data_IF_831308485585
#
_entry.id   IF_831308485585
#
_cell.length_a   1.000
_cell.length_b   1.000
_cell.length_c   1.000
_cell.angle_alpha   90.00
_cell.angle_beta   90.00
_cell.angle_gamma   90.00
#
_symmetry.space_group_name_H-M   'P 1'
#
loop_
_entity.id
_entity.type
_entity.pdbx_description
1 polymer ?
#
# COMPACT_ATOMS: atom_id res chain seq x y z
N UNK A 1 7.91 23.94 -10.89
CA UNK A 1 8.00 23.11 -11.98
C UNK A 1 8.66 22.32 -12.08
N UNK A 2 8.08 20.92 -11.54
CA UNK A 2 8.69 19.54 -11.95
C UNK A 2 8.26 18.58 -13.21
N UNK A 3 9.98 18.42 -13.57
CA UNK A 3 9.76 17.94 -15.02
C UNK A 3 9.83 16.54 -14.73
N UNK A 4 8.76 15.85 -15.49
CA UNK A 4 8.49 14.32 -16.37
C UNK A 4 7.53 14.71 -17.21
N UNK A 5 7.42 14.26 -18.22
CA UNK A 5 6.38 14.28 -19.10
C UNK A 5 4.99 13.54 -19.21
N UNK A 6 4.51 14.55 -18.61
CA UNK A 6 2.99 14.21 -17.96
C UNK A 6 2.55 15.60 -18.83
N UNK A 7 1.29 14.93 -19.71
CA UNK A 7 0.33 15.97 -19.64
C UNK A 7 -0.80 16.51 -18.48
N UNK A 8 0.29 17.68 -18.05
CA UNK A 8 -0.50 17.72 -16.70
C UNK A 8 -2.27 18.26 -16.37
N UNK A 9 -2.89 17.08 -15.96
CA UNK A 9 -4.39 17.41 -16.03
C UNK A 9 -4.24 19.12 -15.00
N UNK A 10 -5.15 19.47 -15.52
CA UNK A 10 -5.80 20.87 -14.94
C UNK A 10 -6.73 20.86 -13.88
N UNK A 11 -6.18 21.48 -12.62
CA UNK A 11 -7.27 21.48 -11.20
C UNK A 11 -8.95 21.43 -11.79
N UNK A 12 -9.09 22.57 -12.82
CA UNK A 12 -10.50 22.80 -13.48
C UNK A 12 -10.73 21.27 -14.04
N UNK A 13 -10.07 20.21 -14.43
CA UNK A 13 -10.47 19.06 -14.96
C UNK A 13 -11.03 17.72 -13.65
N UNK A 14 -9.69 18.12 -13.00
CA UNK A 14 -10.06 17.10 -11.58
C UNK A 14 -11.56 17.76 -11.09
N UNK A 15 -12.34 19.01 -10.79
CA UNK A 15 -12.50 19.76 -9.97
C UNK A 15 -14.30 18.95 -10.78
N UNK A 16 -14.40 19.42 -11.79
CA UNK A 16 -15.09 19.02 -12.51
C UNK A 16 -15.53 17.21 -12.74
N UNK A 17 -14.55 16.49 -13.05
CA UNK A 17 -14.81 15.45 -12.32
C UNK A 17 -15.24 14.99 -11.42
N UNK A 18 -14.77 15.35 -9.89
CA UNK A 18 -14.85 15.10 -8.76
C UNK A 18 -16.67 15.86 -8.61
N UNK A 19 -16.88 16.51 -8.71
CA UNK A 19 -18.48 17.41 -9.12
C UNK A 19 -19.35 16.39 -9.84
N UNK A 20 -19.27 15.96 -11.09
CA UNK A 20 -19.67 15.03 -11.71
C UNK A 20 -19.81 13.75 -11.21
N UNK A 21 -18.62 13.33 -10.77
CA UNK A 21 -18.80 12.20 -9.73
C UNK A 21 -19.70 11.48 -8.52
N UNK A 22 -19.88 12.89 -8.01
CA UNK A 22 -20.76 12.92 -6.72
C UNK A 22 -21.61 13.60 -6.82
N UNK A 23 -22.24 13.68 -8.07
CA UNK A 23 -23.42 14.38 -8.24
C UNK A 23 -23.63 15.39 -8.00
N UNK A 24 -23.07 16.52 -7.42
CA UNK A 24 -22.99 18.02 -7.60
C UNK A 24 -23.17 19.26 -7.82
N UNK A 25 -23.91 19.55 -7.98
CA UNK A 25 -23.86 21.11 -8.78
C UNK A 25 -22.74 21.77 -9.75
N UNK A 26 -22.52 22.25 -10.53
CA UNK A 26 -21.33 23.43 -11.23
C UNK A 26 -20.78 24.36 -10.44
N UNK A 27 -22.04 24.70 -9.94
CA UNK A 27 -21.82 25.91 -8.79
C UNK A 27 -21.29 25.37 -7.46
N UNK A 28 -21.15 24.62 -7.40
CA UNK A 28 -20.90 23.96 -5.89
C UNK A 28 -19.33 24.93 -5.27
N UNK A 29 -18.97 25.41 -4.40
CA UNK A 29 -17.80 26.12 -4.06
C UNK A 29 -17.10 24.47 -3.32
N UNK A 30 -16.28 24.59 -4.49
CA UNK A 30 -14.97 23.25 -3.96
C UNK A 30 -13.77 23.34 -3.75
N UNK A 31 -12.90 23.30 -2.94
CA UNK A 31 -11.47 23.29 -2.43
C UNK A 31 -10.94 22.15 -3.25
N UNK A 32 -9.23 22.20 -3.79
CA UNK A 32 -8.89 21.27 -3.96
C UNK A 32 -7.18 21.28 -3.73
N UNK A 33 -6.63 20.22 -3.08
CA UNK A 33 -5.26 20.86 -2.12
C UNK A 33 -4.91 19.51 -2.61
N UNK A 34 -3.36 19.95 -3.08
CA UNK A 34 -2.52 18.60 -3.38
C UNK A 34 -1.89 17.93 -1.98
N UNK A 35 -1.83 16.98 -1.75
CA UNK A 35 -1.29 15.90 -0.75
C UNK A 35 -0.29 15.68 -0.99
N UNK A 36 1.27 15.76 0.21
CA UNK A 36 2.39 15.73 0.09
C UNK A 36 2.40 13.79 -0.91
N UNK A 37 3.38 13.94 -2.03
CA UNK A 37 3.96 13.10 -2.89
C UNK A 37 4.24 11.65 -2.00
N UNK A 38 3.47 10.87 -2.06
CA UNK A 38 4.39 9.07 -1.65
C UNK A 38 4.65 8.69 -3.00
N UNK A 39 5.96 8.47 -3.31
CA UNK A 39 6.09 7.83 -4.19
C UNK A 39 5.30 7.16 -5.42
N UNK A 40 6.09 6.55 -6.43
CA UNK A 40 5.77 5.79 -7.69
C UNK A 40 4.14 6.30 -8.11
N UNK A 41 4.64 7.26 -9.25
CA UNK A 41 4.18 8.18 -10.33
C UNK A 41 2.22 8.31 -10.12
N UNK A 42 1.95 8.80 -8.65
CA UNK A 42 0.47 8.96 -8.34
C UNK A 42 0.80 10.46 -7.81
N UNK A 43 0.18 11.39 -8.41
CA UNK A 43 -0.44 12.61 -7.29
C UNK A 43 -1.94 12.34 -7.08
N UNK A 44 -1.68 13.07 -5.64
CA UNK A 44 -2.74 12.63 -4.76
C UNK A 44 -3.20 14.27 -4.35
N UNK A 45 -4.63 14.50 -4.47
CA UNK A 45 -5.19 15.80 -3.89
C UNK A 45 -6.39 15.22 -3.18
N UNK A 46 -6.44 16.17 -2.09
CA UNK A 46 -7.74 16.41 -1.40
C UNK A 46 -8.69 17.13 -2.00
N UNK A 47 -10.11 16.26 -2.19
CA UNK A 47 -11.29 17.72 -2.68
C UNK A 47 -12.08 17.65 -1.45
N UNK A 48 -12.69 18.75 -1.10
CA UNK A 48 -13.62 19.20 0.03
C UNK A 48 -14.90 19.83 -1.01
N UNK A 49 -16.00 20.05 -0.71
CA UNK A 49 -17.00 20.68 -1.35
C UNK A 49 -17.98 21.28 0.62
N UNK A 50 -18.03 20.36 1.25
CA UNK A 50 -17.88 21.16 2.72
C UNK A 50 -17.30 21.01 3.45
N UNK A 51 -17.38 21.84 4.42
CA UNK A 51 -16.35 21.76 6.35
C UNK A 51 -16.47 20.25 6.36
N UNK A 52 -17.36 19.21 6.27
CA UNK A 52 -17.34 17.85 7.06
C UNK A 52 -16.94 16.61 5.86
N UNK A 53 -17.44 17.34 4.24
CA UNK A 53 -17.24 16.23 3.12
C UNK A 53 -15.95 16.62 2.45
N UNK A 54 -15.17 15.45 2.62
CA UNK A 54 -14.23 15.14 1.35
C UNK A 54 -14.11 14.32 0.81
N UNK A 55 -13.19 14.00 -0.58
CA UNK A 55 -13.05 12.68 -1.15
C UNK A 55 -11.53 12.96 -1.65
N UNK A 56 -10.85 11.85 -1.88
CA UNK A 56 -9.41 11.86 -2.17
C UNK A 56 -9.31 10.83 -4.05
N UNK A 57 -8.71 12.59 -4.61
CA UNK A 57 -8.59 11.64 -6.07
C UNK A 57 -7.34 11.69 -6.55
N UNK A 58 -6.69 10.50 -6.94
CA UNK A 58 -5.70 10.10 -7.50
C UNK A 58 -5.28 10.25 -9.08
N UNK A 59 -4.78 10.91 -9.42
CA UNK A 59 -3.93 11.19 -10.78
C UNK A 59 -2.83 10.07 -11.21
N UNK A 60 -2.59 9.21 -11.64
CA UNK A 60 -2.15 8.50 -11.71
C UNK A 60 -1.08 7.85 -13.52
N UNK A 61 0.14 7.90 -12.83
CA UNK A 61 1.06 7.16 -14.09
C UNK A 61 0.98 5.94 -14.79
N UNK A 62 0.18 5.79 -16.41
CA UNK A 62 -0.35 4.44 -16.53
C UNK A 62 0.95 3.48 -17.14
N UNK A 63 2.17 4.05 -17.16
CA UNK A 63 3.52 3.30 -17.50
C UNK A 63 3.75 2.62 -16.59
N UNK A 64 3.15 3.00 -15.30
CA UNK A 64 3.42 1.85 -13.78
C UNK A 64 2.25 1.24 -14.37
N UNK A 65 2.49 -0.02 -14.66
CA UNK A 65 0.81 -0.76 -14.29
C UNK A 65 0.36 -1.19 -13.43
N UNK A 66 1.02 -1.18 -11.93
CA UNK A 66 0.36 -1.47 -10.85
C UNK A 66 -0.70 -0.38 -10.28
N UNK A 67 -0.19 1.07 -11.02
CA UNK A 67 -1.09 1.97 -11.09
C UNK A 67 -3.00 1.98 -11.31
N UNK A 68 -2.50 1.18 -12.36
CA UNK A 68 -3.72 0.85 -13.43
C UNK A 68 -4.70 -0.64 -12.62
N UNK A 69 -4.09 -0.98 -11.34
CA UNK A 69 -4.83 -1.98 -10.76
C UNK A 69 -5.43 -1.66 -9.67
N UNK A 70 -4.98 -0.56 -9.16
CA UNK A 70 -5.78 0.27 -7.83
C UNK A 70 -7.02 -0.24 -7.38
N UNK A 71 -7.93 0.53 -8.79
CA UNK A 71 -9.39 0.68 -8.71
C UNK A 71 -9.79 -0.56 -8.24
N UNK A 72 -9.42 -1.82 -9.32
CA UNK A 72 -9.44 -2.75 -9.24
C UNK A 72 -9.58 -3.91 -8.38
N UNK A 73 -8.64 -4.25 -7.93
CA UNK A 73 -8.19 -4.22 -6.46
C UNK A 73 -8.79 -3.94 -5.12
N UNK A 74 -9.17 -2.64 -5.27
CA UNK A 74 -10.10 -1.91 -4.30
C UNK A 74 -11.62 -2.51 -4.05
N UNK A 75 -12.08 -2.25 -5.25
CA UNK A 75 -13.58 -2.90 -5.60
C UNK A 75 -13.57 -4.50 -5.34
N UNK A 76 -12.50 -5.28 -5.55
CA UNK A 76 -12.87 -6.85 -5.19
C UNK A 76 -12.26 -6.85 -3.72
N UNK A 77 -11.52 -6.08 -3.09
CA UNK A 77 -11.55 -6.14 -1.42
C UNK A 77 -12.39 -5.60 -0.72
N UNK A 78 -13.01 -4.53 -1.15
CA UNK A 78 -14.21 -3.92 -0.50
C UNK A 78 -15.55 -4.85 -0.35
N UNK A 79 -15.89 -5.47 -1.45
CA UNK A 79 -16.77 -6.85 -1.74
C UNK A 79 -16.32 -8.04 -0.85
N UNK A 80 -14.96 -8.06 -0.60
CA UNK A 80 -15.06 -8.93 0.85
C UNK A 80 -14.54 -9.04 2.16
N UNK A 81 -14.62 -8.05 2.19
CA UNK A 81 -15.03 -7.21 3.73
C UNK A 81 -13.81 -6.51 4.12
N UNK A 82 -12.88 -7.06 3.29
CA UNK A 82 -11.37 -6.20 4.00
C UNK A 82 -11.52 -4.49 3.57
N UNK A 83 -11.30 -4.14 4.93
CA UNK A 83 -10.76 -2.39 4.95
C UNK A 83 -10.00 -1.54 3.67
N UNK A 84 -10.38 -0.76 3.42
CA UNK A 84 -9.87 -0.31 2.10
C UNK A 84 -10.67 1.19 1.82
N UNK A 85 -9.99 2.73 1.64
CA UNK A 85 -10.81 3.39 0.79
C UNK A 85 -11.77 2.78 -0.34
N UNK A 86 -13.26 3.36 -0.32
CA UNK A 86 -14.15 2.98 -1.36
C UNK A 86 -13.89 3.70 -2.52
N UNK A 87 -13.96 3.01 -3.88
CA UNK A 87 -13.62 3.71 -4.86
C UNK A 87 -15.31 4.27 -5.10
N UNK A 88 -15.36 6.06 -5.55
CA UNK A 88 -16.57 6.54 -6.23
C UNK A 88 -16.15 6.77 -7.35
N UNK A 89 -15.35 6.63 -7.84
CA UNK A 89 -15.37 6.57 -9.56
C UNK A 89 -13.92 6.35 -10.20
N UNK A 90 -14.15 5.59 -11.24
CA UNK A 90 -12.50 5.61 -12.19
C UNK A 90 -12.73 5.58 -13.62
N UNK A 91 -11.87 6.53 -13.99
CA UNK A 91 -11.76 6.75 -15.39
C UNK A 91 -10.73 6.82 -15.69
N UNK A 92 -9.81 5.27 -16.38
CA UNK A 92 -9.19 4.71 -16.71
C UNK A 92 -8.71 5.63 -18.09
N UNK A 93 -9.26 6.35 -18.64
CA UNK A 93 -9.39 6.84 -20.13
C UNK A 93 -8.14 8.21 -19.61
N UNK A 94 -8.65 8.92 -18.61
CA UNK A 94 -8.14 10.45 -17.95
C UNK A 94 -6.65 9.66 -16.75
N UNK A 95 -6.85 8.64 -16.36
CA UNK A 95 -5.76 7.93 -15.48
C UNK A 95 -6.44 8.69 -14.01
N UNK A 96 -7.58 8.86 -13.85
CA UNK A 96 -8.21 9.44 -12.22
C UNK A 96 -8.86 8.37 -11.43
N UNK A 97 -8.77 8.63 -10.07
CA UNK A 97 -9.64 7.67 -9.55
C UNK A 97 -10.54 8.54 -8.09
N UNK A 98 -11.18 9.10 -8.09
CA UNK A 98 -11.88 9.84 -6.96
C UNK A 98 -12.40 8.39 -5.64
N UNK A 99 -11.71 8.53 -4.74
CA UNK A 99 -12.23 7.90 -3.55
C UNK A 99 -12.59 8.52 -2.33
N UNK A 100 -13.22 7.67 -1.53
CA UNK A 100 -13.16 7.81 -0.06
C UNK A 100 -11.80 8.44 0.50
N UNK A 101 -12.23 9.23 1.28
CA UNK A 101 -11.23 9.97 2.46
C UNK A 101 -11.17 9.65 3.95
N UNK A 102 -9.84 9.13 3.99
CA UNK A 102 -9.76 8.27 5.20
C UNK A 102 -9.31 9.24 6.16
N UNK A 103 -8.82 10.46 6.35
CA UNK A 103 -8.57 11.41 6.79
C UNK A 103 -7.29 11.44 6.88
N UNK A 104 -6.03 11.59 7.64
CA UNK A 104 -4.97 11.96 7.82
C UNK A 104 -4.26 11.58 9.00
N UNK A 105 -4.75 10.60 9.52
CA UNK A 105 -4.15 10.34 10.84
C UNK A 105 -3.70 8.44 10.06
N UNK A 106 -2.88 8.00 10.28
CA UNK A 106 -2.24 6.36 9.89
C UNK A 106 -1.87 5.42 11.15
N UNK A 107 -1.18 4.44 11.44
CA UNK A 107 -1.49 4.18 12.44
C UNK A 107 0.49 4.08 12.55
N UNK A 108 0.99 4.50 11.93
CA UNK A 108 2.47 5.23 12.27
C UNK A 108 2.51 6.04 12.97
N UNK A 109 1.15 7.25 13.33
CA UNK A 109 0.66 8.57 13.98
C UNK A 109 0.31 7.84 15.63
N UNK A 110 0.37 6.23 16.11
CA UNK A 110 0.38 6.10 16.95
C UNK A 110 1.31 5.57 17.40
N UNK A 111 2.96 5.83 16.86
CA UNK A 111 3.82 4.97 17.29
C UNK A 111 4.78 5.79 18.98
N UNK A 112 3.73 6.64 19.19
CA UNK A 112 4.23 6.96 20.36
C UNK A 112 3.17 7.53 21.59
N UNK A 113 2.56 6.49 21.10
CA UNK A 113 0.97 6.21 21.95
C UNK A 113 1.60 5.02 23.10
N UNK A 114 0.81 5.00 24.30
CA UNK A 114 1.25 3.73 25.12
C UNK A 114 0.61 2.10 24.36
N UNK A 115 1.79 1.18 25.07
CA UNK A 115 1.36 0.29 24.53
C UNK A 115 -0.27 -0.14 24.19
N UNK A 116 -0.71 -0.58 25.25
CA UNK A 116 -2.20 -0.66 25.20
C UNK A 116 -3.45 -0.22 24.09
N UNK A 117 -2.80 1.00 23.22
CA UNK A 117 -3.16 1.89 22.27
C UNK A 117 -2.76 0.91 21.22
N UNK A 118 -1.89 1.29 20.96
CA UNK A 118 -0.66 0.70 19.75
C UNK A 118 -1.68 -0.93 19.78
N UNK A 119 -1.96 -1.64 20.72
CA UNK A 119 -1.83 -2.83 20.62
C UNK A 119 -2.94 -3.35 20.22
N UNK A 120 -3.80 -2.61 20.45
CA UNK A 120 -5.23 -2.97 20.16
C UNK A 120 -5.59 -2.41 18.21
N UNK A 121 -4.84 -1.32 18.53
CA UNK A 121 -4.98 -1.10 16.42
C UNK A 121 -4.16 -1.66 15.94
N UNK A 122 -3.16 -2.30 16.27
CA UNK A 122 -2.12 -3.59 15.27
C UNK A 122 -2.86 -4.52 15.02
N UNK A 123 -3.69 -5.24 16.41
CA UNK A 123 -4.44 -6.37 16.83
C UNK A 123 -5.55 -6.37 15.57
N UNK A 124 -6.22 -4.69 15.79
CA UNK A 124 -7.42 -5.13 14.26
C UNK A 124 -6.66 -5.07 13.03
N UNK A 125 -5.50 -4.51 12.77
CA UNK A 125 -4.61 -4.39 11.68
C UNK A 125 -4.43 -5.94 10.91
N UNK A 126 -4.04 -6.83 12.12
CA UNK A 126 -3.62 -8.20 12.19
C UNK A 126 -5.26 -9.18 11.75
N UNK A 127 -6.05 -8.64 12.34
CA UNK A 127 -7.01 -9.63 11.88
C UNK A 127 -7.57 -8.93 10.76
N UNK A 128 -7.34 -7.39 9.80
CA UNK A 128 -8.23 -7.20 8.61
C UNK A 128 -6.46 -8.15 7.68
N UNK A 129 -5.81 -7.86 7.92
CA UNK A 129 -4.39 -8.53 7.43
C UNK A 129 -4.48 -10.71 7.20
N UNK A 130 -4.97 -11.02 8.20
CA UNK A 130 -5.42 -12.66 8.37
C UNK A 130 -6.63 -12.50 7.61
N UNK A 131 -7.66 -11.65 7.20
CA UNK A 131 -9.03 -11.52 6.34
C UNK A 131 -8.26 -11.43 4.70
N UNK A 132 -7.72 -10.86 4.97
CA UNK A 132 -6.97 -10.95 3.57
C UNK A 132 -6.16 -12.49 3.11
N UNK A 133 -5.37 -12.72 3.96
CA UNK A 133 -5.03 -13.66 3.59
C UNK A 133 -5.60 -15.25 3.30
N UNK A 134 -6.51 -14.99 4.40
CA UNK A 134 -7.38 -16.27 3.83
C UNK A 134 -8.66 -16.02 2.91
N UNK A 135 -8.61 -15.24 1.47
CA UNK A 135 -9.56 -15.25 0.72
C UNK A 135 -9.16 -16.79 -0.34
N UNK A 136 -10.06 -17.26 0.04
CA UNK A 136 -9.81 -18.82 -0.62
C UNK A 136 -10.31 -18.89 -2.10
N UNK A 137 -10.47 -17.46 -3.07
CA UNK A 137 -10.99 -17.78 -4.28
C UNK A 137 -9.97 -18.36 -5.05
N UNK A 138 -10.25 -18.99 -6.42
CA UNK A 138 -9.52 -19.49 -7.36
C UNK A 138 -9.23 -18.09 -7.86
N UNK A 139 -8.19 -17.32 -7.77
CA UNK A 139 -7.80 -15.95 -8.57
C UNK A 139 -7.89 -15.91 -9.85
N UNK A 140 -7.36 -17.36 -10.79
CA UNK A 140 -7.03 -17.76 -11.68
C UNK A 140 -8.64 -17.40 -12.41
N UNK A 141 -9.59 -17.64 -11.74
CA UNK A 141 -10.94 -17.03 -11.98
C UNK A 141 -11.57 -15.69 -12.26
N UNK A 142 -10.59 -15.24 -11.30
CA UNK A 142 -11.10 -13.58 -10.98
C UNK A 142 -10.99 -12.90 -12.28
N UNK A 143 -11.91 -12.03 -12.66
CA UNK A 143 -11.78 -10.58 -12.99
C UNK A 143 -10.35 -9.58 -12.88
N UNK A 144 -9.68 -9.58 -11.39
CA UNK A 144 -9.00 -8.96 -10.98
C UNK A 144 -7.05 -9.12 -11.50
N UNK A 145 -6.68 -8.37 -11.94
CA UNK A 145 -5.32 -7.82 -12.25
C UNK A 145 -4.52 -7.59 -11.00
N UNK A 146 -3.18 -8.61 -10.57
CA UNK A 146 -2.74 -8.64 -10.00
C UNK A 146 -1.05 -8.44 -10.41
N UNK A 147 0.07 -7.93 -9.81
CA UNK A 147 1.01 -8.21 -9.86
C UNK A 147 1.67 -9.54 -9.94
N UNK A 148 2.83 -9.69 -10.86
CA UNK A 148 3.39 -11.21 -10.75
C UNK A 148 3.52 -11.20 -8.74
N UNK A 149 3.25 -13.18 -8.59
CA UNK A 149 3.50 -13.53 -7.82
C UNK A 149 4.90 -13.47 -7.00
N UNK A 150 5.03 -13.63 -5.74
CA UNK A 150 6.55 -14.00 -5.58
C UNK A 150 6.74 -14.95 -6.28
N UNK A 151 7.99 -15.24 -6.44
CA UNK A 151 8.57 -16.22 -7.13
C UNK A 151 10.22 -16.70 -6.56
N UNK A 152 10.69 -17.10 -7.03
CA UNK A 152 12.93 -17.34 -6.73
C UNK A 152 13.28 -16.15 -6.65
N UNK A 153 13.45 -15.77 -8.14
CA UNK A 153 13.80 -14.75 -8.64
C UNK A 153 13.74 -12.70 -8.27
N UNK A 154 12.26 -13.50 -8.12
CA UNK A 154 11.88 -12.12 -7.15
C UNK A 154 12.45 -11.72 -5.80
N UNK A 155 12.92 -13.34 -5.10
CA UNK A 155 12.97 -12.90 -3.64
C UNK A 155 14.41 -12.66 -3.71
N UNK A 156 15.13 -13.07 -4.65
CA UNK A 156 16.44 -13.17 -5.41
C UNK A 156 17.27 -11.90 -5.10
N UNK A 157 16.16 -10.95 -6.20
CA UNK A 157 16.18 -9.71 -6.48
C UNK A 157 16.35 -8.81 -5.02
N UNK A 158 15.33 -8.97 -4.52
CA UNK A 158 15.13 -8.13 -2.99
C UNK A 158 16.34 -8.82 -2.29
N UNK A 159 16.83 -9.72 -2.22
CA UNK A 159 18.21 -10.08 -1.18
C UNK A 159 19.67 -9.13 -1.89
N UNK A 160 19.66 -9.25 -3.33
CA UNK A 160 20.67 -8.46 -3.97
C UNK A 160 20.38 -7.07 -3.84
N UNK A 161 19.02 -6.27 -3.89
CA UNK A 161 18.61 -5.01 -3.52
C UNK A 161 19.39 -4.61 -2.06
N UNK A 162 18.86 -5.50 -1.52
CA UNK A 162 18.95 -5.10 -0.26
C UNK A 162 20.96 -5.27 0.43
N UNK A 163 21.23 -6.26 0.26
CA UNK A 163 22.96 -6.21 0.02
C UNK A 163 23.53 -5.22 -0.82
N UNK A 164 23.45 -4.46 -1.66
CA UNK A 164 23.35 -3.71 -2.66
C UNK A 164 23.63 -2.36 -2.11
N UNK A 165 22.62 -1.89 -1.95
CA UNK A 165 21.72 -0.48 -1.53
C UNK A 165 21.90 -0.47 -0.15
N UNK A 166 21.37 -1.54 0.87
CA UNK A 166 21.21 -1.26 2.17
C UNK A 166 22.41 -1.56 2.70
N UNK A 167 23.23 -2.75 2.95
CA UNK A 167 24.51 -3.17 3.38
C UNK A 167 25.53 -2.56 3.08
N UNK A 168 26.02 -2.48 1.64
CA UNK A 168 26.46 -2.01 1.36
C UNK A 168 26.79 -0.12 1.00
N UNK A 169 25.52 0.28 0.33
CA UNK A 169 25.35 1.69 0.08
C UNK A 169 25.15 2.28 1.60
N UNK A 170 24.43 2.13 2.48
CA UNK A 170 23.90 3.09 3.54
C UNK A 170 24.78 2.61 4.32
N UNK A 171 25.47 1.22 4.76
CA UNK A 171 26.11 1.16 6.04
C UNK A 171 27.60 0.61 5.94
N UNK A 172 27.43 1.04 4.38
CA UNK A 172 29.19 1.29 4.15
C UNK A 172 29.86 -0.44 4.50
N UNK A 173 29.40 -1.12 4.38
CA UNK A 173 29.64 -2.37 5.18
C UNK A 173 30.48 -3.58 3.83
N UNK A 174 31.84 -3.32 3.60
CA UNK A 174 32.44 -4.55 2.66
C UNK A 174 32.47 -6.24 3.70
N UNK A 175 31.57 -6.88 2.74
CA UNK A 175 31.10 -8.20 3.32
C UNK A 175 32.50 -8.79 2.95
N UNK A 176 33.24 -9.63 3.37
CA UNK A 176 34.57 -10.58 3.11
C UNK A 176 33.67 -11.52 2.41
N UNK A 177 34.61 -12.17 0.86
CA UNK A 177 34.26 -13.17 0.24
C UNK A 177 33.78 -14.92 0.86
N UNK A 178 34.01 -15.21 2.03
CA UNK A 178 33.48 -16.55 2.90
C UNK A 178 32.32 -15.99 3.89
N UNK A 179 32.32 -14.72 4.17
CA UNK A 179 31.23 -14.40 4.75
C UNK A 179 29.99 -14.01 3.83
N UNK A 180 29.99 -13.28 2.60
CA UNK A 180 29.21 -13.25 2.00
C UNK A 180 28.77 -14.86 0.90
N UNK A 181 29.60 -15.52 0.83
CA UNK A 181 29.25 -17.06 0.34
C UNK A 181 28.32 -17.70 1.18
N UNK A 182 28.37 -17.39 2.95
CA UNK A 182 27.46 -17.62 4.02
C UNK A 182 26.25 -17.46 4.16
N UNK A 183 26.56 -16.10 3.73
CA UNK A 183 24.76 -15.25 3.74
C UNK A 183 24.37 -15.48 2.35
N UNK A 184 24.26 -15.44 1.31
CA UNK A 184 23.78 -16.21 0.11
C UNK A 184 23.26 -17.68 0.50
N UNK A 185 24.11 -18.36 1.32
CA UNK A 185 23.44 -19.58 1.24
C UNK A 185 22.02 -19.61 2.38
N UNK A 186 22.33 -19.16 2.80
CA UNK A 186 20.93 -18.75 4.52
C UNK A 186 20.09 -17.89 3.24
N UNK A 187 20.24 -16.99 2.58
CA UNK A 187 19.43 -16.30 1.74
C UNK A 187 18.43 -17.33 0.49
N UNK A 188 19.06 -18.05 0.77
CA UNK A 188 18.77 -19.42 -0.66
C UNK A 188 17.83 -19.82 0.28
N UNK A 189 18.57 -20.66 1.14
CA UNK A 189 17.67 -21.42 2.35
C UNK A 189 16.52 -20.85 2.41
N UNK A 190 16.61 -19.38 2.62
CA UNK A 190 15.48 -18.59 3.28
C UNK A 190 13.91 -18.38 1.95
N UNK A 191 14.72 -18.25 0.78
CA UNK A 191 13.99 -18.41 -0.49
C UNK A 191 13.20 -19.74 -0.38
N UNK A 192 13.79 -21.04 -0.35
CA UNK A 192 13.19 -22.23 -0.46
C UNK A 192 12.01 -22.77 0.95
N UNK A 193 12.50 -22.02 1.51
CA UNK A 193 11.37 -22.24 3.09
C UNK A 193 10.07 -21.60 2.14
N UNK A 194 9.88 -20.27 1.61
CA UNK A 194 8.99 -19.41 1.55
C UNK A 194 8.32 -19.40 0.32
N UNK A 195 9.08 -20.31 -0.70
CA UNK A 195 8.65 -20.99 -1.71
C UNK A 195 7.49 -22.03 -1.09
N UNK A 196 8.00 -23.01 0.02
CA UNK A 196 6.83 -23.92 0.04
C UNK A 196 5.76 -23.70 0.98
N UNK A 197 5.56 -22.32 1.82
CA UNK A 197 4.48 -21.57 1.94
C UNK A 197 3.12 -21.86 1.12
N UNK A 198 2.10 -22.23 1.90
CA UNK A 198 1.17 -21.88 1.22
C UNK A 198 0.78 -20.50 0.61
N UNK A 199 0.91 -20.17 -1.25
CA UNK A 199 0.42 -18.94 -1.54
C UNK A 199 -0.82 -18.61 -0.70
N UNK A 200 -0.97 -17.00 -0.55
CA UNK A 200 -1.71 -16.24 -0.40
C UNK A 200 -1.66 -14.81 -0.86
N UNK A 201 -3.33 -14.20 -0.88
CA UNK A 201 -2.83 -12.71 -1.22
C UNK A 201 -2.26 -11.93 -0.60
N UNK A 202 -1.17 -11.55 -0.45
CA UNK A 202 -0.23 -10.24 0.52
C UNK A 202 -0.60 -8.77 0.33
N UNK A 203 -0.53 -7.61 0.87
CA UNK A 203 -0.87 -6.44 0.62
C UNK A 203 0.78 -5.93 0.18
N UNK A 204 1.49 -6.68 0.50
CA UNK A 204 3.07 -6.47 -0.20
C UNK A 204 4.02 -5.32 0.84
N UNK A 205 3.20 -3.97 1.03
CA UNK A 205 3.58 -3.07 1.68
C UNK A 205 3.02 -2.84 2.79
N UNK A 206 2.49 -3.78 3.78
CA UNK A 206 2.36 -3.01 5.06
C UNK A 206 2.78 -2.50 5.88
N UNK A 207 3.18 -1.52 5.81
CA UNK A 207 3.78 -0.77 6.69
C UNK A 207 2.82 0.30 7.44
N UNK A 208 3.07 1.05 8.67
CA UNK A 208 1.97 1.82 9.22
C UNK A 208 1.60 2.62 8.86
N UNK A 209 2.46 3.12 7.81
CA UNK A 209 2.06 4.50 7.38
C UNK A 209 0.93 3.76 5.69
N UNK A 210 1.02 2.99 5.58
CA UNK A 210 -0.14 2.32 4.15
C UNK A 210 -1.84 1.38 5.42
N UNK A 211 -1.72 2.13 6.58
CA UNK A 211 -3.01 1.37 7.41
C UNK A 211 -3.85 3.21 7.92
N UNK A 212 -4.47 3.61 7.44
CA UNK A 212 -5.05 4.19 7.88
C UNK A 212 -5.99 3.94 8.56
N UNK A 213 -6.29 5.01 10.02
CA UNK A 213 -6.88 4.98 10.78
C UNK A 213 -7.95 5.88 11.45
N UNK A 214 -9.37 5.06 10.66
CA UNK A 214 -10.39 5.58 10.97
C UNK A 214 -11.98 5.29 11.85
N UNK A 215 -12.21 5.82 13.07
CA UNK A 215 -12.99 5.80 14.07
C UNK A 215 -12.58 4.18 14.86
N UNK A 216 -11.44 4.49 15.17
CA UNK A 216 -10.64 3.66 15.31
C UNK A 216 -10.46 2.10 14.75
N UNK A 217 -10.27 2.14 13.58
CA UNK A 217 -10.67 0.96 12.56
C UNK A 217 -9.47 1.21 11.38
N UNK A 218 -8.62 0.20 11.01
CA UNK A 218 -8.19 0.08 10.37
C UNK A 218 -8.43 -0.10 8.66
N UNK A 219 -8.00 0.82 7.83
CA UNK A 219 -7.71 0.53 6.34
C UNK A 219 -6.68 0.80 5.59
N UNK A 220 -6.66 -0.27 4.33
CA UNK A 220 -5.39 -0.51 3.90
C UNK A 220 -5.53 0.54 2.86
N UNK A 221 -4.34 1.19 2.23
CA UNK A 221 -3.55 1.90 1.46
C UNK A 221 -2.85 1.64 0.72
N UNK A 222 -1.99 1.77 -0.49
CA UNK A 222 -1.33 1.63 -1.20
C UNK A 222 -1.02 0.09 -1.87
N UNK A 223 -2.04 -0.45 -1.78
CA UNK A 223 -2.16 -2.34 -2.07
C UNK A 223 -1.97 -2.44 -4.03
N UNK A 224 -2.00 -1.09 -4.78
CA UNK A 224 -1.71 -1.98 -6.05
C UNK A 224 -0.48 -2.96 -6.71
N UNK A 225 0.24 -2.72 -5.57
CA UNK A 225 1.34 -3.86 -6.16
C UNK A 225 1.11 -5.21 -4.83
N UNK A 226 -0.23 -5.22 -4.68
CA UNK A 226 -0.76 -6.68 -4.23
C UNK A 226 -0.59 -8.05 -5.70
N UNK A 227 -0.26 -8.62 -5.03
CA UNK A 227 0.53 -10.28 -5.65
C UNK A 227 -0.03 -11.45 -4.82
N UNK A 228 0.22 -12.39 -4.91
CA UNK A 228 0.22 -13.75 -4.36
C UNK A 228 1.49 -14.07 -3.83
N UNK A 229 1.50 -14.49 -2.31
CA UNK A 229 2.98 -14.79 -1.88
C UNK A 229 2.81 -15.58 -0.77
N UNK A 230 3.22 -15.57 0.52
CA UNK A 230 3.50 -16.14 2.20
C UNK A 230 3.10 -14.97 3.10
N UNK A 231 2.43 -15.28 3.21
CA UNK A 231 1.16 -14.48 4.57
C UNK A 231 2.79 -13.85 5.26
N UNK A 232 3.18 -14.28 5.74
CA UNK A 232 4.29 -13.84 6.61
C UNK A 232 5.30 -12.83 5.95
N UNK A 233 5.30 -12.43 4.54
CA UNK A 233 5.96 -10.69 4.54
C UNK A 233 5.21 -9.86 4.80
N UNK A 234 3.84 -9.82 4.66
CA UNK A 234 3.37 -8.74 5.09
C UNK A 234 3.13 -8.69 6.82
N UNK A 235 3.44 -9.48 7.64
CA UNK A 235 3.53 -9.81 8.96
C UNK A 235 4.74 -9.39 9.41
N UNK A 236 6.00 -9.82 8.30
CA UNK A 236 7.58 -8.98 8.64
C UNK A 236 7.35 -7.88 8.19
N UNK A 237 6.76 -6.77 7.13
CA UNK A 237 6.71 -5.65 6.96
C UNK A 237 5.95 -4.85 7.71
N UNK A 238 4.73 -5.42 9.01
CA UNK A 238 3.97 -4.62 9.84
C UNK A 238 4.95 -4.40 10.86
N UNK A 239 5.86 -5.78 11.29
CA UNK A 239 6.67 -5.70 12.57
C UNK A 239 7.94 -5.55 12.60
N UNK A 240 8.59 -5.33 11.39
CA UNK A 240 10.34 -4.79 10.96
C UNK A 240 9.51 -3.37 10.44
N UNK A 241 8.65 -2.47 10.56
CA UNK A 241 8.35 -1.22 9.93
C UNK A 241 9.69 -0.55 10.65
N UNK A 242 10.38 0.05 9.65
CA UNK A 242 11.41 0.64 9.82
C UNK A 242 11.53 2.30 10.64
N UNK A 243 9.57 2.38 10.69
CA UNK A 243 9.41 3.43 11.10
C UNK A 243 8.42 3.51 12.55
N UNK A 244 8.65 2.52 13.17
CA UNK A 244 8.36 1.79 14.33
C UNK A 244 8.98 0.91 15.43
N UNK A 245 9.14 1.46 16.65
CA UNK A 245 10.06 0.93 17.31
C UNK A 245 9.15 -0.03 18.22
N UNK A 246 9.30 -1.17 18.34
CA UNK A 246 9.15 -2.47 19.39
C UNK A 246 10.02 -3.13 20.30
N UNK A 247 9.54 -2.95 21.37
CA UNK A 247 10.58 -4.00 22.07
C UNK A 247 10.29 -5.74 21.60
N UNK A 248 10.59 -6.35 22.44
CA UNK A 248 10.78 -7.88 22.20
C UNK A 248 9.46 -8.45 23.08
N UNK A 249 8.76 -7.61 24.45
CA UNK A 249 7.66 -8.31 24.51
C UNK A 249 6.68 -7.87 23.70
N UNK A 250 6.62 -6.71 23.04
CA UNK A 250 5.62 -5.98 22.41
C UNK A 250 5.60 -7.13 21.17
N UNK A 251 6.81 -7.57 20.99
CA UNK A 251 6.68 -8.24 19.34
C UNK A 251 6.05 -9.53 19.51
N UNK A 252 6.59 -10.36 21.13
CA UNK A 252 5.95 -11.14 21.48
C UNK A 252 4.39 -11.61 21.83
N UNK A 253 3.60 -10.65 22.07
CA UNK A 253 2.14 -9.67 22.18
C UNK A 253 1.74 -10.02 20.92
#
# INVERSE_FOLDING_TARGET
AIYHGEKMISQDSLINFALESLGLPDSTEADIAPLSKRGSGRTFFRFRWSPQDSAIIIHYDPERIENTYYADIAVFLTKRLIPVPRIIRHDPSKCIILMEDMGNIDLWSYRQKDWEIKRTLYQKTLVAAYRLHNIQEDLSCSDIRLMEGFNAALYEWEHKYFLEHFVKGICNIDIEPKMMAAIKNELHQLVKRLMKAPPCLVHRDLQSQNVMIMDEKPFFIDFQGMRTGCAFYDLASLINDPYVYFSDEEIEE
#
